data_IF_946957696109
#
_entry.id   IF_946957696109
#
_cell.length_a   1.000
_cell.length_b   1.000
_cell.length_c   1.000
_cell.angle_alpha   90.00
_cell.angle_beta   90.00
_cell.angle_gamma   90.00
#
_symmetry.space_group_name_H-M   'P 1'
#
loop_
_entity.id
_entity.type
_entity.pdbx_description
1 polymer ?
#
# COMPACT_ATOMS: atom_id res chain seq x y z
N UNK A 1 -15.35 2.35 0.71
CA UNK A 1 -15.62 3.43 0.38
C UNK A 1 -15.34 3.75 -1.19
N UNK A 2 -16.35 2.94 -1.84
CA UNK A 2 -17.01 2.94 -3.21
C UNK A 2 -15.47 2.65 -4.40
N UNK A 3 -14.56 2.30 -3.97
CA UNK A 3 -13.11 1.50 -4.65
C UNK A 3 -13.58 0.35 -5.14
N UNK A 4 -13.90 -0.15 -6.69
CA UNK A 4 -13.90 -1.50 -6.56
C UNK A 4 -12.96 -2.60 -6.39
N UNK A 5 -13.26 -3.65 -6.18
CA UNK A 5 -12.26 -4.70 -6.17
C UNK A 5 -10.94 -4.85 -7.52
N UNK A 6 -11.52 -4.77 -8.66
CA UNK A 6 -11.26 -4.89 -10.09
C UNK A 6 -10.01 -3.66 -10.30
N UNK A 7 -10.78 -2.46 -9.49
CA UNK A 7 -10.08 -0.82 -9.96
C UNK A 7 -9.04 -1.46 -8.82
N UNK A 8 -8.83 -1.35 -7.71
CA UNK A 8 -7.94 -2.01 -6.74
C UNK A 8 -6.74 -2.56 -7.06
N UNK A 9 -7.50 -3.88 -7.59
CA UNK A 9 -5.96 -5.02 -8.05
C UNK A 9 -5.69 -4.45 -9.45
N UNK A 10 -6.38 -3.61 -10.58
CA UNK A 10 -6.17 -2.62 -11.31
C UNK A 10 -4.34 -1.94 -10.98
N UNK A 11 -4.16 -1.38 -10.28
CA UNK A 11 -3.82 0.09 -9.56
C UNK A 11 -2.93 -0.65 -7.84
N UNK A 12 -2.89 -1.48 -7.57
CA UNK A 12 -2.31 -1.72 -6.23
C UNK A 12 -1.05 -1.61 -6.02
N UNK A 13 -0.15 -2.08 -7.45
CA UNK A 13 1.00 -2.17 -7.31
C UNK A 13 1.60 -0.96 -8.03
N UNK A 14 1.00 0.15 -8.78
CA UNK A 14 1.51 1.33 -9.03
C UNK A 14 1.52 2.02 -8.25
N UNK A 15 0.34 1.69 -7.19
CA UNK A 15 0.67 2.78 -6.47
C UNK A 15 1.34 2.83 -5.26
N UNK A 16 1.87 1.31 -5.04
CA UNK A 16 2.71 0.90 -4.00
C UNK A 16 3.82 1.29 -4.39
N UNK A 17 4.44 0.68 -6.13
CA UNK A 17 6.07 1.52 -5.98
C UNK A 17 6.21 3.22 -5.74
N UNK A 18 4.69 3.58 -6.42
CA UNK A 18 5.07 5.25 -6.15
C UNK A 18 4.95 5.91 -4.87
N UNK A 19 4.48 5.15 -4.20
CA UNK A 19 4.59 5.58 -2.22
C UNK A 19 6.06 5.16 -1.55
N UNK A 20 6.32 4.13 -1.71
CA UNK A 20 7.47 4.04 -1.01
C UNK A 20 8.49 5.22 -2.08
N UNK A 21 8.23 5.46 -3.08
CA UNK A 21 9.89 6.42 -3.96
C UNK A 21 9.11 7.80 -3.35
N UNK A 22 7.83 8.20 -2.39
CA UNK A 22 7.16 9.77 -2.21
C UNK A 22 8.29 9.84 -1.24
N UNK A 23 9.01 10.98 -1.29
CA UNK A 23 9.84 11.94 -0.47
C UNK A 23 9.29 11.64 1.38
N UNK A 24 8.12 11.87 1.39
CA UNK A 24 7.45 11.72 2.78
C UNK A 24 7.94 10.16 3.35
N UNK A 25 7.72 9.28 2.34
CA UNK A 25 7.99 7.80 3.12
C UNK A 25 9.55 7.88 3.59
N UNK A 26 10.52 8.58 3.10
CA UNK A 26 11.78 8.52 3.56
C UNK A 26 11.83 9.00 5.03
N UNK A 27 10.83 9.91 5.75
CA UNK A 27 10.81 10.35 6.65
C UNK A 27 10.43 9.73 7.54
N UNK A 28 9.72 8.63 7.12
CA UNK A 28 9.14 7.89 8.51
C UNK A 28 10.02 6.74 9.05
N UNK A 29 10.02 6.72 10.38
CA UNK A 29 11.11 5.92 11.48
C UNK A 29 11.17 4.46 10.73
N UNK A 30 10.42 3.97 10.07
CA UNK A 30 10.32 2.36 9.66
C UNK A 30 10.50 2.59 8.15
N UNK A 31 11.39 2.22 7.29
CA UNK A 31 11.78 1.38 6.07
C UNK A 31 10.46 0.40 5.44
N UNK A 32 9.88 0.55 4.77
CA UNK A 32 8.67 -0.28 3.88
C UNK A 32 9.22 -0.40 2.58
N UNK A 33 9.43 -1.98 2.12
CA UNK A 33 9.21 -2.57 0.88
C UNK A 33 8.33 -2.27 0.26
N UNK A 34 8.12 -2.35 -1.07
CA UNK A 34 6.90 -2.47 -1.88
C UNK A 34 6.09 -3.56 -1.65
N UNK A 35 6.68 -4.56 -1.65
CA UNK A 35 5.70 -6.16 -1.32
C UNK A 35 5.09 -5.66 0.29
N UNK A 36 5.78 -5.14 1.22
CA UNK A 36 5.26 -4.71 2.14
C UNK A 36 4.08 -3.27 2.31
N UNK A 37 4.41 -2.06 1.42
CA UNK A 37 3.50 -1.49 1.23
C UNK A 37 2.44 -1.73 0.08
N UNK A 38 2.24 -2.71 -0.12
CA UNK A 38 0.75 -3.31 -1.34
C UNK A 38 0.40 -4.02 -0.08
N UNK A 39 0.88 -4.71 0.64
CA UNK A 39 0.34 -5.77 1.74
C UNK A 39 -0.28 -4.66 2.51
N UNK A 40 0.19 -2.83 3.16
CA UNK A 40 -0.91 -2.22 4.02
C UNK A 40 -2.12 -2.02 3.34
N UNK A 41 -1.72 -1.82 1.65
CA UNK A 41 -2.89 -1.24 1.48
C UNK A 41 -3.96 -2.46 1.09
N UNK A 42 -4.24 -3.55 0.67
CA UNK A 42 -5.09 -4.97 0.60
C UNK A 42 -5.25 -4.93 1.92
N UNK A 43 -4.37 -4.92 3.09
CA UNK A 43 -4.93 -5.39 4.78
C UNK A 43 -6.20 -4.36 4.51
N UNK A 44 -5.67 -2.96 4.24
CA UNK A 44 -6.73 -1.54 3.88
C UNK A 44 -7.90 -1.90 3.81
N UNK A 45 -7.89 -2.18 2.72
CA UNK A 45 -8.90 -2.55 1.43
C UNK A 45 -9.98 -3.58 1.99
N UNK A 46 -9.47 -4.82 2.43
CA UNK A 46 -10.17 -5.73 2.80
C UNK A 46 -10.45 -5.63 4.46
N UNK A 47 -9.79 -4.53 5.30
CA UNK A 47 -10.96 -4.01 6.41
C UNK A 47 -9.49 -5.32 7.85
N UNK A 48 -8.77 -5.97 7.13
CA UNK A 48 -7.46 -6.85 7.81
C UNK A 48 -6.50 -6.33 8.77
N UNK A 49 -5.87 -6.54 10.02
CA UNK A 49 -5.32 -6.33 10.45
C UNK A 49 -3.74 -6.23 9.89
N UNK A 50 -2.80 -5.63 9.79
CA UNK A 50 -0.80 -5.54 9.13
C UNK A 50 -0.41 -6.16 10.61
N UNK A 51 0.21 -6.89 10.01
CA UNK A 51 0.99 -8.22 11.60
C UNK A 51 2.28 -8.39 11.32
N UNK A 52 2.74 -7.39 10.81
CA UNK A 52 4.60 -7.34 10.03
C UNK A 52 5.31 -6.55 10.60
#
# INVERSE_FOLDING_TARGET
YGVKEEDFNKWVDYISENAVQDACTGSNPRTVSVEEMKKIFTCTFNGEKVDF
#
